data_IF_694603362277
#
_entry.id   IF_694603362277
#
_cell.length_a   1.000
_cell.length_b   1.000
_cell.length_c   1.000
_cell.angle_alpha   90.00
_cell.angle_beta   90.00
_cell.angle_gamma   90.00
#
_symmetry.space_group_name_H-M   'P 1'
#
loop_
_entity.id
_entity.type
_entity.pdbx_description
1 polymer ?
#
# COMPACT_ATOMS: atom_id res chain seq x y z
N UNK A 1 4.07 32.50 -16.50
CA UNK A 1 4.96 32.13 -15.71
C UNK A 1 3.59 30.95 -15.45
N UNK A 2 4.90 29.78 -15.48
CA UNK A 2 3.96 28.28 -15.81
C UNK A 2 3.12 27.87 -14.46
N UNK A 3 2.03 27.41 -14.27
CA UNK A 3 1.36 26.84 -13.68
C UNK A 3 1.55 25.46 -12.81
N UNK A 4 2.05 25.06 -11.49
CA UNK A 4 2.49 24.14 -11.40
C UNK A 4 2.13 23.21 -11.59
N UNK A 5 2.24 21.86 -12.11
CA UNK A 5 1.47 20.22 -12.43
C UNK A 5 1.10 20.31 -10.88
N UNK A 6 0.16 19.20 -10.98
CA UNK A 6 -0.08 18.65 -9.60
C UNK A 6 0.83 18.01 -8.79
N UNK A 7 1.63 17.01 -9.12
CA UNK A 7 2.72 16.34 -8.83
C UNK A 7 3.41 17.38 -7.94
N UNK A 8 4.13 18.13 -8.99
CA UNK A 8 4.90 19.38 -8.25
C UNK A 8 4.16 20.12 -6.89
N UNK A 9 3.04 20.03 -6.92
CA UNK A 9 2.17 20.78 -5.73
C UNK A 9 2.44 19.73 -4.65
N UNK A 10 1.80 18.22 -5.17
CA UNK A 10 2.05 17.10 -4.22
C UNK A 10 3.93 17.11 -3.38
N UNK A 11 4.95 17.35 -4.40
CA UNK A 11 6.11 16.88 -4.08
C UNK A 11 6.68 18.47 -2.71
N UNK A 12 5.52 19.27 -3.43
CA UNK A 12 6.21 20.55 -2.34
C UNK A 12 5.61 20.31 -1.16
N UNK A 13 4.61 20.07 -0.72
CA UNK A 13 3.63 19.71 0.21
C UNK A 13 4.47 18.51 0.88
N UNK A 14 4.86 17.66 0.62
CA UNK A 14 5.84 16.52 0.86
C UNK A 14 7.09 16.37 1.49
N UNK A 15 7.56 18.01 1.09
CA UNK A 15 9.09 18.28 0.91
C UNK A 15 8.75 19.11 2.65
N UNK A 16 7.58 19.69 2.74
CA UNK A 16 7.84 20.78 3.99
C UNK A 16 7.37 19.52 4.91
N UNK A 17 6.53 18.94 4.85
CA UNK A 17 5.88 17.95 5.83
C UNK A 17 6.62 16.90 6.49
N UNK A 18 7.68 16.27 5.38
CA UNK A 18 9.16 15.64 5.70
C UNK A 18 10.08 16.53 6.91
N UNK A 19 10.02 17.88 6.40
CA UNK A 19 10.92 18.93 7.08
C UNK A 19 10.41 19.14 8.37
N UNK A 20 8.84 19.31 8.73
CA UNK A 20 8.43 19.30 9.87
C UNK A 20 8.63 18.24 10.58
N UNK A 21 8.66 17.10 10.26
CA UNK A 21 8.60 15.70 10.92
C UNK A 21 10.05 15.66 11.49
N UNK A 22 11.02 15.99 10.49
CA UNK A 22 12.33 16.02 11.02
C UNK A 22 12.56 16.58 12.43
N UNK A 23 12.16 18.02 12.11
CA UNK A 23 12.19 18.91 13.13
C UNK A 23 11.79 18.58 14.27
N UNK A 24 10.62 17.72 14.58
CA UNK A 24 10.00 17.15 15.70
C UNK A 24 10.47 15.86 16.26
N UNK A 25 10.89 15.26 15.40
CA UNK A 25 11.23 14.01 15.90
C UNK A 25 13.05 13.63 14.89
N UNK A 26 14.10 14.17 15.25
CA UNK A 26 15.35 13.75 15.11
C UNK A 26 15.65 11.79 13.69
N UNK A 27 15.89 12.18 13.03
CA UNK A 27 16.06 10.62 12.51
C UNK A 27 16.91 8.90 13.21
N UNK A 28 17.60 9.99 14.24
CA UNK A 28 17.98 8.60 15.07
C UNK A 28 16.83 7.89 16.05
N UNK A 29 16.28 9.04 16.70
CA UNK A 29 14.93 8.75 16.98
C UNK A 29 14.11 8.26 16.37
N UNK A 30 13.78 8.52 15.41
CA UNK A 30 12.92 7.69 14.68
C UNK A 30 13.32 5.98 14.55
N UNK A 31 14.52 5.93 13.57
CA UNK A 31 15.21 4.57 13.83
C UNK A 31 14.75 3.45 15.21
N UNK A 32 15.17 4.57 15.82
CA UNK A 32 15.12 3.68 17.31
C UNK A 32 13.42 3.33 17.81
N UNK A 33 12.47 4.00 17.11
CA UNK A 33 10.80 3.43 17.21
C UNK A 33 10.71 2.59 16.43
N UNK A 34 11.87 2.59 15.21
CA UNK A 34 11.50 1.40 13.93
C UNK A 34 12.12 0.21 14.60
N UNK A 35 12.94 0.13 15.24
CA UNK A 35 13.60 -0.99 15.68
C UNK A 35 13.05 -1.92 16.65
N UNK A 36 12.36 -0.92 17.51
CA UNK A 36 11.60 -1.57 18.45
C UNK A 36 10.23 -1.91 18.01
N UNK A 37 9.26 -1.34 17.23
CA UNK A 37 8.37 -1.24 16.48
C UNK A 37 8.49 -3.05 15.46
N UNK A 38 9.61 -2.98 14.94
CA UNK A 38 9.65 -4.25 14.16
C UNK A 38 10.06 -5.51 15.24
N UNK A 39 10.13 -5.40 16.32
CA UNK A 39 10.13 -6.69 17.61
C UNK A 39 8.88 -7.18 17.86
N UNK A 40 7.70 -6.00 17.75
CA UNK A 40 6.49 -6.01 18.55
C UNK A 40 5.01 -6.03 17.74
N UNK A 41 5.31 -5.71 16.61
CA UNK A 41 4.60 -5.97 15.34
C UNK A 41 5.39 -5.64 13.72
N UNK A 42 5.94 -6.77 13.63
CA UNK A 42 6.49 -6.83 12.50
C UNK A 42 5.79 -7.10 11.09
N UNK A 43 6.38 -6.24 9.93
CA UNK A 43 5.52 -6.81 8.76
C UNK A 43 5.23 -7.78 8.39
N UNK A 44 3.77 -7.89 7.78
CA UNK A 44 3.13 -8.83 7.41
C UNK A 44 3.12 -9.60 6.31
N UNK A 45 4.23 -9.61 5.68
CA UNK A 45 4.79 -9.81 4.66
C UNK A 45 3.93 -9.56 3.02
N UNK A 46 4.00 -8.34 2.74
CA UNK A 46 3.41 -7.98 1.67
C UNK A 46 3.90 -8.54 0.26
N UNK A 47 5.25 -8.08 0.26
CA UNK A 47 6.07 -8.79 -0.99
C UNK A 47 5.96 -10.49 -1.13
N UNK A 48 5.76 -10.77 -0.14
CA UNK A 48 5.63 -12.57 0.02
C UNK A 48 4.23 -12.93 -0.17
N UNK A 49 3.54 -12.84 0.01
CA UNK A 49 1.69 -13.04 -0.31
C UNK A 49 2.10 -12.71 -2.06
N UNK A 50 2.82 -11.82 -2.44
CA UNK A 50 2.32 -11.35 -3.92
C UNK A 50 3.27 -12.15 -4.72
N UNK A 51 4.37 -12.74 -4.38
CA UNK A 51 5.29 -13.77 -4.62
C UNK A 51 4.95 -14.62 -4.65
N UNK A 52 4.03 -15.52 -3.80
CA UNK A 52 3.44 -16.81 -3.44
C UNK A 52 2.35 -16.80 -4.25
N UNK A 53 1.45 -16.08 -4.64
CA UNK A 53 0.24 -16.18 -5.53
C UNK A 53 0.98 -16.01 -6.86
N UNK A 54 1.72 -15.43 -7.33
CA UNK A 54 2.56 -15.51 -8.80
C UNK A 54 3.27 -16.67 -8.93
N UNK A 55 4.05 -17.30 -8.21
CA UNK A 55 4.85 -18.67 -8.07
C UNK A 55 3.30 -19.81 -8.21
N UNK A 56 2.41 -19.70 -7.32
CA UNK A 56 1.85 -20.88 -7.61
C UNK A 56 0.54 -20.74 -8.91
N UNK A 57 0.66 -19.92 -9.28
CA UNK A 57 -0.42 -19.54 -10.77
C UNK A 57 0.96 -20.29 -11.76
N UNK A 58 2.35 -19.67 -11.62
CA UNK A 58 3.06 -20.60 -12.40
C UNK A 58 3.69 -22.01 -12.16
N UNK A 59 3.54 -22.37 -10.83
CA UNK A 59 3.48 -23.90 -10.55
C UNK A 59 2.03 -24.59 -11.70
N UNK A 60 0.98 -23.51 -11.58
CA UNK A 60 -0.21 -24.40 -11.88
C UNK A 60 -0.18 -24.72 -13.56
N UNK A 61 0.77 -23.52 -14.01
CA UNK A 61 0.66 -23.49 -15.86
C UNK A 61 1.73 -24.71 -16.21
N UNK A 62 3.09 -24.77 -15.57
CA UNK A 62 3.80 -25.73 -15.91
C UNK A 62 3.28 -27.10 -15.18
N UNK A 63 2.80 -27.55 -14.31
CA UNK A 63 1.63 -28.88 -15.04
C UNK A 63 0.54 -29.35 -15.72
N UNK A 64 0.47 -28.30 -16.57
CA UNK A 64 -0.49 -28.38 -17.77
C UNK A 64 -2.11 -28.36 -17.40
N UNK A 65 -2.00 -27.54 -15.93
CA UNK A 65 -3.78 -27.02 -15.92
C UNK A 65 -3.82 -25.84 -16.74
N UNK A 66 -4.70 -26.32 -18.17
CA UNK A 66 -5.09 -25.06 -19.22
C UNK A 66 -6.44 -25.30 -19.03
N UNK A 67 -7.11 -23.77 -19.33
CA UNK A 67 -6.10 -22.06 -18.87
C UNK A 67 -6.29 -22.55 -17.50
N UNK A 68 -4.49 -22.52 -17.33
CA UNK A 68 -4.61 -22.27 -15.53
C UNK A 68 -5.53 -21.03 -14.86
N UNK A 69 -6.13 -20.94 -13.75
CA UNK A 69 -6.57 -20.72 -13.04
C UNK A 69 -5.61 -19.56 -12.43
N UNK A 70 -4.95 -18.97 -13.46
CA UNK A 70 -4.21 -17.89 -13.05
C UNK A 70 -4.45 -16.26 -12.54
N UNK A 71 -5.41 -16.61 -11.45
CA UNK A 71 -5.44 -15.13 -10.92
C UNK A 71 -4.20 -14.08 -10.10
N UNK A 72 -4.58 -12.79 -11.22
CA UNK A 72 -3.50 -12.31 -10.72
C UNK A 72 -2.92 -11.89 -9.44
N UNK A 73 -1.89 -11.65 -8.84
CA UNK A 73 -2.01 -10.80 -7.54
C UNK A 73 -2.83 -9.74 -7.39
N UNK A 74 -3.82 -9.61 -6.70
CA UNK A 74 -4.82 -8.30 -6.45
C UNK A 74 -4.24 -7.03 -5.77
N UNK A 75 -3.30 -5.94 -5.47
CA UNK A 75 -3.48 -5.03 -4.70
C UNK A 75 -4.50 -4.21 -4.63
N UNK A 76 -5.40 -4.34 -3.32
CA UNK A 76 -6.49 -3.52 -3.46
C UNK A 76 -6.28 -2.32 -2.74
N UNK A 77 -6.71 -1.02 -2.82
CA UNK A 77 -5.99 0.03 -2.32
C UNK A 77 -7.53 0.67 -1.26
N UNK A 78 -7.06 0.73 -0.04
CA UNK A 78 -8.05 1.42 0.88
C UNK A 78 -8.19 2.58 0.91
N UNK A 79 -8.78 3.91 0.35
CA UNK A 79 -8.73 5.07 -0.24
C UNK A 79 -9.67 5.94 0.41
N UNK A 80 -10.06 6.78 1.22
CA UNK A 80 -10.63 7.47 1.44
C UNK A 80 -10.88 9.03 0.71
N UNK A 81 -9.74 9.72 0.38
CA UNK A 81 -9.48 10.58 0.07
C UNK A 81 -8.03 11.01 -0.94
N UNK A 82 -7.65 11.79 -1.87
CA UNK A 82 -6.68 11.46 -2.97
C UNK A 82 -6.33 13.13 -2.96
N UNK A 83 -4.88 13.88 -3.26
CA UNK A 83 -4.50 15.14 -3.05
C UNK A 83 -4.97 16.00 -4.18
N UNK A 84 -5.50 14.76 -5.54
CA UNK A 84 -6.38 15.70 -6.63
C UNK A 84 -7.97 15.71 -6.67
N UNK A 85 -7.96 14.60 -6.39
CA UNK A 85 -9.59 13.95 -6.40
C UNK A 85 -10.44 14.91 -4.94
N UNK A 86 -9.62 15.16 -3.85
CA UNK A 86 -10.05 15.62 -2.30
C UNK A 86 -10.77 14.27 -1.63
N UNK A 87 -11.88 14.07 -0.98
CA UNK A 87 -12.54 12.85 -0.30
C UNK A 87 -13.58 12.65 -1.91
N UNK A 88 -13.20 11.10 -1.80
CA UNK A 88 -13.39 10.19 -3.16
C UNK A 88 -14.61 9.64 -2.26
N UNK A 89 -14.98 9.10 -1.40
CA UNK A 89 -15.78 8.51 -0.47
C UNK A 89 -16.16 9.24 0.87
N UNK A 90 -17.23 9.71 1.34
CA UNK A 90 -17.68 10.47 2.64
C UNK A 90 -17.97 9.23 3.61
N UNK A 91 -18.75 8.01 3.08
CA UNK A 91 -19.17 7.08 4.09
C UNK A 91 -18.02 6.46 3.93
N UNK A 92 -17.12 6.59 4.10
CA UNK A 92 -15.80 5.55 4.19
C UNK A 92 -15.84 4.48 5.68
N UNK A 93 -15.85 3.35 5.40
CA UNK A 93 -15.77 2.43 6.50
C UNK A 93 -14.22 1.52 5.94
N UNK A 94 -13.14 1.56 6.63
CA UNK A 94 -11.62 1.49 5.98
C UNK A 94 -12.19 -0.33 6.49
N UNK A 95 -12.50 -0.67 7.61
CA UNK A 95 -12.56 -2.64 8.19
C UNK A 95 -14.12 -2.74 7.04
N UNK A 96 -14.57 -2.05 6.61
CA UNK A 96 -15.69 -3.07 5.85
C UNK A 96 -15.25 -3.14 4.76
N UNK A 97 -14.57 -2.02 4.35
CA UNK A 97 -14.00 -2.28 2.34
C UNK A 97 -12.78 -3.28 2.63
N UNK A 98 -11.79 -3.42 3.71
CA UNK A 98 -10.43 -4.57 3.86
C UNK A 98 -11.51 -5.59 3.69
N UNK A 99 -12.35 -6.26 4.84
CA UNK A 99 -13.18 -7.24 5.08
C UNK A 99 -13.45 -7.44 3.53
N UNK A 100 -14.31 -6.39 2.77
CA UNK A 100 -14.61 -6.55 1.36
C UNK A 100 -14.09 -7.25 0.06
N UNK A 101 -12.71 -6.69 0.14
CA UNK A 101 -11.55 -6.99 -0.63
C UNK A 101 -11.17 -8.42 -0.58
N UNK A 102 -10.68 -8.60 1.09
CA UNK A 102 -9.83 -9.97 1.45
C UNK A 102 -11.43 -11.00 0.66
N UNK A 103 -12.58 -10.60 1.03
CA UNK A 103 -13.39 -11.64 0.70
C UNK A 103 -13.23 -11.70 -0.81
N UNK A 104 -13.12 -10.65 -1.68
CA UNK A 104 -13.03 -10.96 -3.04
C UNK A 104 -11.66 -11.18 -3.69
N UNK A 105 -10.94 -11.83 -2.64
CA UNK A 105 -9.22 -12.66 -3.14
C UNK A 105 -8.51 -11.57 -3.34
N UNK A 106 -8.77 -10.45 -2.78
CA UNK A 106 -7.30 -9.46 -2.90
C UNK A 106 -6.46 -10.08 -2.26
N UNK A 107 -5.16 -10.05 -2.88
CA UNK A 107 -3.86 -10.55 -1.96
C UNK A 107 -3.34 -9.91 -0.60
N UNK A 108 -3.19 -8.16 -1.18
CA UNK A 108 -2.37 -7.47 -0.52
C UNK A 108 -3.76 -6.88 -0.29
N UNK A 109 -3.62 -5.69 0.60
CA UNK A 109 -4.16 -4.27 1.08
C UNK A 109 -3.40 -2.95 1.30
#
# INVERSE_FOLDING_TARGET
MKVPTVLERIIATKRDEVRAARATLGEPALRGQVAERLKNDPPRGFARAIQQRVMAAAAAFNAGHTPAPVAPAIIAEVKKASPSKGVIRPDFEPIAFARSYEKGGATCL
#
